data_IF_703376216477
#
_entry.id   IF_703376216477
#
_cell.length_a   1.000
_cell.length_b   1.000
_cell.length_c   1.000
_cell.angle_alpha   90.00
_cell.angle_beta   90.00
_cell.angle_gamma   90.00
#
_symmetry.space_group_name_H-M   'P 1'
#
loop_
_entity.id
_entity.type
_entity.pdbx_description
1 polymer ?
#
# COMPACT_ATOMS: atom_id res chain seq x y z
N UNK A 1 1.64 -71.21 -8.33
CA UNK A 1 1.14 -69.99 -8.81
C UNK A 1 0.88 -68.73 -7.76
N UNK A 2 2.13 -68.50 -7.04
CA UNK A 2 2.02 -67.62 -5.99
C UNK A 2 3.22 -66.33 -6.50
N UNK A 3 3.47 -65.79 -7.46
CA UNK A 3 4.72 -65.02 -7.92
C UNK A 3 4.25 -64.01 -8.31
N UNK A 4 3.44 -63.83 -8.94
CA UNK A 4 2.49 -62.97 -9.57
C UNK A 4 1.53 -62.09 -9.29
N UNK A 5 0.98 -62.42 -7.80
CA UNK A 5 0.32 -61.06 -6.93
C UNK A 5 0.87 -60.41 -6.26
N UNK A 6 2.11 -60.87 -6.19
CA UNK A 6 3.15 -59.84 -5.26
C UNK A 6 3.59 -58.71 -6.31
N UNK A 7 4.16 -59.10 -8.05
CA UNK A 7 4.54 -58.01 -8.64
C UNK A 7 3.52 -57.13 -9.02
N UNK A 8 1.89 -57.87 -8.49
CA UNK A 8 1.25 -56.42 -9.02
C UNK A 8 0.87 -55.16 -8.00
N UNK A 9 0.99 -55.94 -6.74
CA UNK A 9 0.97 -54.99 -5.81
C UNK A 9 2.15 -53.90 -5.85
N UNK A 10 3.26 -54.30 -6.17
CA UNK A 10 4.21 -53.18 -5.81
C UNK A 10 4.27 -51.87 -7.32
N UNK A 11 3.83 -52.51 -8.30
CA UNK A 11 3.53 -51.91 -9.17
C UNK A 11 2.73 -50.59 -8.92
N UNK A 12 1.66 -51.39 -8.68
CA UNK A 12 0.40 -50.02 -7.84
C UNK A 12 0.59 -49.36 -6.83
N UNK A 13 1.68 -49.77 -5.88
CA UNK A 13 2.08 -48.25 -5.31
C UNK A 13 3.20 -47.47 -5.47
N UNK A 14 3.87 -48.43 -6.62
CA UNK A 14 5.03 -47.08 -7.01
C UNK A 14 4.25 -46.16 -7.96
N UNK A 15 3.02 -46.56 -8.07
CA UNK A 15 2.18 -45.55 -9.44
C UNK A 15 1.22 -44.80 -8.24
N UNK A 16 1.28 -45.31 -7.17
CA UNK A 16 0.42 -44.07 -6.24
C UNK A 16 1.53 -42.87 -5.96
N UNK A 17 2.70 -43.58 -5.57
CA UNK A 17 3.62 -42.78 -4.93
C UNK A 17 4.05 -41.72 -5.48
N UNK A 18 3.97 -41.95 -7.31
CA UNK A 18 4.46 -41.08 -7.85
C UNK A 18 3.69 -40.34 -8.77
N UNK A 19 2.20 -40.40 -8.13
CA UNK A 19 1.36 -39.52 -8.67
C UNK A 19 0.64 -38.27 -7.19
N UNK A 20 0.68 -38.83 -6.34
CA UNK A 20 0.91 -37.76 -5.19
C UNK A 20 2.19 -37.18 -4.88
N UNK A 21 3.30 -37.39 -5.51
CA UNK A 21 4.40 -36.43 -5.43
C UNK A 21 4.14 -35.78 -6.72
N UNK A 22 3.31 -36.14 -7.78
CA UNK A 22 3.66 -35.01 -8.79
C UNK A 22 2.19 -33.61 -8.61
N UNK A 23 0.99 -34.33 -7.28
CA UNK A 23 0.16 -33.44 -6.87
C UNK A 23 0.61 -32.55 -6.03
N UNK A 24 1.30 -32.72 -4.88
CA UNK A 24 2.31 -32.49 -3.99
C UNK A 24 3.36 -31.26 -4.55
N UNK A 25 4.00 -31.38 -5.63
CA UNK A 25 5.31 -30.62 -6.54
C UNK A 25 4.39 -29.67 -7.43
N UNK A 26 2.81 -30.06 -7.97
CA UNK A 26 2.27 -28.67 -8.53
C UNK A 26 1.71 -27.87 -7.29
N UNK A 27 1.56 -28.30 -6.31
CA UNK A 27 0.73 -27.15 -5.05
C UNK A 27 1.62 -26.70 -4.44
N UNK A 28 3.55 -26.77 -4.76
CA UNK A 28 4.75 -25.79 -4.38
C UNK A 28 4.79 -25.21 -6.00
N UNK A 29 4.16 -24.78 -6.63
CA UNK A 29 4.20 -23.89 -7.46
C UNK A 29 4.08 -22.69 -6.93
N UNK A 30 4.85 -21.92 -5.96
CA UNK A 30 4.69 -20.83 -5.63
C UNK A 30 4.02 -19.63 -6.43
N UNK A 31 2.88 -19.32 -5.92
CA UNK A 31 2.35 -18.53 -6.51
C UNK A 31 3.71 -17.29 -6.59
N UNK A 32 3.69 -16.96 -8.26
CA UNK A 32 4.62 -15.71 -8.67
C UNK A 32 4.48 -14.73 -7.46
N UNK A 33 5.68 -14.14 -6.71
CA UNK A 33 5.60 -13.34 -5.84
C UNK A 33 4.74 -12.11 -6.29
N UNK A 34 3.88 -12.03 -5.62
CA UNK A 34 2.89 -10.52 -6.43
C UNK A 34 4.08 -9.52 -6.38
N UNK A 35 4.85 -8.89 -7.86
CA UNK A 35 5.44 -7.99 -7.89
C UNK A 35 5.01 -6.90 -7.23
N UNK A 36 5.04 -6.11 -6.13
CA UNK A 36 4.14 -5.41 -5.55
C UNK A 36 3.01 -5.24 -5.18
N UNK A 37 2.78 -6.07 -4.29
CA UNK A 37 1.70 -6.32 -3.07
C UNK A 37 1.96 -4.53 -2.45
N UNK A 38 1.01 -4.25 -2.96
CA UNK A 38 0.54 -2.56 -2.56
C UNK A 38 -0.26 -2.51 -1.38
N UNK A 39 -0.46 -1.36 -0.83
CA UNK A 39 -0.89 -1.38 0.34
C UNK A 39 -2.37 -1.50 -0.15
N UNK A 40 -3.33 -2.50 0.11
CA UNK A 40 -4.62 -2.59 -0.20
C UNK A 40 -5.41 -1.36 0.73
N UNK A 41 -6.53 -0.98 0.04
CA UNK A 41 -6.95 0.31 0.95
C UNK A 41 -8.49 -0.40 0.26
N UNK A 42 -9.09 -0.34 1.41
CA UNK A 42 -10.75 -0.80 1.08
C UNK A 42 -11.17 -0.09 -0.07
N UNK A 43 -12.31 -1.03 -1.03
CA UNK A 43 -12.42 0.07 -2.23
C UNK A 43 -13.69 0.85 -2.05
N UNK A 44 -14.18 1.07 -1.34
CA UNK A 44 -15.29 1.76 -0.74
C UNK A 44 -15.51 2.50 0.94
N UNK A 45 -15.31 3.71 0.80
CA UNK A 45 -15.98 4.55 2.37
C UNK A 45 -16.43 4.88 1.84
N UNK A 46 -17.53 4.91 2.48
CA UNK A 46 -18.68 5.77 3.31
C UNK A 46 -18.04 8.03 3.29
N UNK A 47 -18.98 8.66 2.74
CA UNK A 47 -18.65 10.00 3.09
C UNK A 47 -18.65 10.51 4.53
N UNK A 48 -19.35 9.69 5.16
CA UNK A 48 -19.09 9.57 6.62
C UNK A 48 -18.32 9.07 7.49
N UNK A 49 -18.14 8.23 7.05
CA UNK A 49 -16.41 7.85 7.81
C UNK A 49 -15.82 8.28 7.18
N UNK A 50 -14.89 8.35 5.84
CA UNK A 50 -14.30 9.73 5.34
C UNK A 50 -13.94 11.11 6.49
N UNK A 51 -14.83 11.64 6.48
CA UNK A 51 -15.04 13.30 7.66
C UNK A 51 -14.48 12.26 9.01
N UNK A 52 -15.24 11.40 9.45
CA UNK A 52 -14.86 10.52 10.71
C UNK A 52 -13.34 10.40 11.06
N UNK A 53 -12.48 10.09 9.96
CA UNK A 53 -11.47 9.78 10.04
C UNK A 53 -10.60 11.00 10.13
N UNK A 54 -10.53 12.21 10.09
CA UNK A 54 -9.89 12.99 10.26
C UNK A 54 -10.77 13.75 11.05
N UNK A 55 -11.30 13.65 11.85
CA UNK A 55 -12.09 14.09 13.42
C UNK A 55 -11.14 14.81 14.19
N UNK A 56 -9.86 14.06 14.31
CA UNK A 56 -8.70 13.86 15.15
C UNK A 56 -8.01 14.50 15.57
N UNK A 57 -7.37 15.14 16.87
CA UNK A 57 -6.83 16.19 16.71
C UNK A 57 -5.28 15.67 16.50
N UNK A 58 -4.73 16.02 15.35
CA UNK A 58 -3.99 15.70 14.30
C UNK A 58 -2.34 16.57 14.69
N UNK A 59 -1.14 16.51 15.06
CA UNK A 59 -0.21 17.05 14.82
C UNK A 59 -0.12 17.11 13.95
N UNK A 60 0.69 17.76 13.35
CA UNK A 60 0.78 18.69 11.70
C UNK A 60 2.18 17.90 11.38
N UNK A 61 2.84 17.46 10.50
CA UNK A 61 3.86 17.23 9.77
C UNK A 61 4.24 17.52 8.10
N UNK A 62 5.78 18.34 8.47
CA UNK A 62 6.08 19.21 7.25
C UNK A 62 7.15 18.21 6.56
N UNK A 63 7.68 16.98 7.75
CA UNK A 63 9.21 16.64 7.03
C UNK A 63 8.84 14.70 7.19
N UNK A 64 9.22 14.19 6.08
CA UNK A 64 8.76 12.48 6.03
C UNK A 64 9.67 11.79 7.00
N UNK A 65 10.86 12.42 7.01
CA UNK A 65 11.40 11.53 8.56
C UNK A 65 10.70 11.42 9.74
N UNK A 66 9.48 12.34 9.65
CA UNK A 66 8.90 12.55 11.41
C UNK A 66 7.57 11.60 11.01
N UNK A 67 7.12 11.04 9.81
CA UNK A 67 6.20 9.90 10.03
C UNK A 67 6.30 9.08 11.09
N UNK A 68 5.27 7.91 11.02
CA UNK A 68 5.27 7.10 12.18
C UNK A 68 6.13 6.22 11.55
N UNK A 69 6.96 5.18 12.30
CA UNK A 69 7.82 4.66 11.33
C UNK A 69 7.27 3.09 10.58
N UNK A 70 5.83 2.34 10.93
CA UNK A 70 5.17 1.34 10.33
C UNK A 70 4.87 2.33 8.35
N UNK A 71 3.79 3.81 8.71
CA UNK A 71 3.66 4.77 7.44
C UNK A 71 4.82 4.84 6.74
N UNK A 72 6.35 5.36 6.96
CA UNK A 72 7.11 5.84 6.34
C UNK A 72 7.65 4.32 5.86
N UNK A 73 7.57 3.35 6.60
CA UNK A 73 8.52 1.52 5.60
C UNK A 73 7.41 1.68 4.37
N UNK A 74 6.21 2.09 4.68
CA UNK A 74 4.77 1.92 3.76
C UNK A 74 5.52 2.47 2.12
N UNK A 75 6.05 3.26 2.69
CA UNK A 75 6.62 4.11 1.34
C UNK A 75 7.55 4.07 0.86
N UNK A 76 8.48 2.95 1.42
CA UNK A 76 10.03 2.88 1.24
C UNK A 76 9.97 1.46 0.83
N UNK A 77 9.10 0.70 0.96
CA UNK A 77 9.03 -1.31 0.34
C UNK A 77 8.45 -1.11 -0.46
N UNK A 78 7.44 -0.29 -1.40
CA UNK A 78 6.79 -0.26 -2.71
C UNK A 78 7.67 -0.34 -4.22
N UNK A 79 9.15 0.19 -4.17
CA UNK A 79 9.31 0.22 -5.43
C UNK A 79 10.61 0.85 -6.01
N UNK A 80 11.20 0.74 -4.93
CA UNK A 80 12.46 1.85 -4.64
C UNK A 80 12.52 3.48 -4.88
N UNK A 81 13.71 4.05 -5.65
CA UNK A 81 13.36 5.32 -5.28
C UNK A 81 11.78 5.98 -5.42
N UNK A 82 11.51 5.30 -6.76
CA UNK A 82 9.70 5.65 -7.70
C UNK A 82 8.62 5.60 -6.21
N UNK A 83 9.16 5.23 -5.27
CA UNK A 83 7.94 4.91 -4.31
C UNK A 83 8.47 5.56 -2.83
N UNK A 84 9.32 6.61 -2.95
CA UNK A 84 9.88 7.22 -1.99
C UNK A 84 8.96 8.47 -1.65
N UNK A 85 8.65 9.45 -0.74
CA UNK A 85 8.00 10.34 -0.61
C UNK A 85 8.93 11.20 -0.64
N UNK A 86 9.33 12.38 -1.27
CA UNK A 86 10.29 13.52 -0.98
C UNK A 86 9.17 14.53 -0.06
N UNK A 87 9.93 15.38 0.70
CA UNK A 87 9.76 16.73 1.81
C UNK A 87 8.99 17.61 1.11
N UNK A 88 8.26 18.06 1.35
CA UNK A 88 7.59 19.42 0.94
C UNK A 88 8.58 20.56 0.59
N UNK A 89 8.28 21.15 -0.85
CA UNK A 89 9.07 21.85 -1.93
C UNK A 89 10.44 21.36 -2.86
N UNK A 90 11.11 20.06 -2.45
CA UNK A 90 11.97 19.02 -2.60
C UNK A 90 11.82 18.64 -4.03
N UNK A 91 12.24 18.32 -4.96
CA UNK A 91 12.78 18.15 -6.28
C UNK A 91 11.86 16.91 -6.09
N UNK A 92 10.58 16.31 -7.05
CA UNK A 92 10.01 15.00 -7.23
C UNK A 92 9.82 14.71 -9.22
N UNK A 93 9.44 13.95 -9.50
CA UNK A 93 9.17 13.84 -10.54
C UNK A 93 7.54 13.64 -11.12
N UNK A 94 7.03 15.15 -11.34
CA UNK A 94 5.29 15.46 -11.39
C UNK A 94 5.07 14.66 -12.70
N UNK A 95 5.60 14.09 -13.48
CA UNK A 95 5.40 13.07 -15.03
C UNK A 95 5.49 12.15 -14.90
N UNK A 96 4.74 11.13 -15.74
CA UNK A 96 5.02 10.19 -16.35
C UNK A 96 6.47 10.06 -17.38
N UNK A 97 7.11 10.88 -17.53
CA UNK A 97 8.34 10.80 -18.43
C UNK A 97 9.54 11.13 -16.98
N UNK A 98 10.09 10.18 -17.20
CA UNK A 98 11.37 10.26 -15.77
C UNK A 98 12.76 10.74 -16.39
N UNK A 99 12.85 11.94 -15.69
CA UNK A 99 14.11 12.75 -16.41
C UNK A 99 14.90 11.86 -15.11
N UNK A 100 15.03 11.98 -13.97
CA UNK A 100 15.77 11.13 -12.69
C UNK A 100 15.25 10.04 -12.29
N UNK A 101 16.07 9.21 -12.34
CA UNK A 101 15.51 7.58 -11.94
C UNK A 101 15.45 7.62 -9.96
N UNK A 102 16.50 8.69 -10.02
CA UNK A 102 16.72 8.68 -8.36
C UNK A 102 15.77 9.56 -7.70
N UNK A 103 14.95 10.65 -8.23
CA UNK A 103 14.19 11.17 -7.87
C UNK A 103 12.79 10.75 -7.56
N UNK A 104 12.43 10.95 -6.47
CA UNK A 104 10.76 10.78 -5.66
C UNK A 104 9.63 10.86 -6.51
N UNK A 105 8.60 10.08 -6.81
CA UNK A 105 7.35 10.40 -8.00
C UNK A 105 6.35 10.95 -6.56
N UNK A 106 6.46 11.27 -5.62
CA UNK A 106 5.60 11.81 -4.60
C UNK A 106 6.17 12.54 -4.10
N UNK A 107 5.83 13.49 -3.83
CA UNK A 107 6.16 14.67 -2.50
C UNK A 107 5.03 15.24 -1.70
N UNK A 108 5.77 14.81 -0.31
CA UNK A 108 4.74 15.40 0.54
C UNK A 108 4.37 17.01 0.84
N UNK A 109 2.55 17.09 0.83
CA UNK A 109 2.14 18.45 1.01
C UNK A 109 2.53 18.60 2.62
N UNK A 110 1.72 17.60 3.36
CA UNK A 110 1.57 17.81 4.63
C UNK A 110 1.43 16.51 5.14
N UNK A 111 1.27 15.73 6.41
CA UNK A 111 0.98 14.84 7.34
C UNK A 111 0.13 15.10 8.25
N UNK A 112 -0.64 13.94 9.27
CA UNK A 112 -1.06 14.23 10.40
C UNK A 112 -1.36 13.61 11.06
N UNK A 113 -0.51 12.97 12.53
CA UNK A 113 -0.19 12.18 13.71
C UNK A 113 -1.44 12.23 14.81
N UNK A 114 -1.97 11.05 15.46
CA UNK A 114 -2.59 11.13 16.34
C UNK A 114 -2.08 10.04 16.86
N UNK A 115 -2.98 9.98 18.10
CA UNK A 115 -2.72 8.45 18.65
C UNK A 115 -3.02 7.08 18.39
N UNK A 116 -3.73 7.10 17.22
CA UNK A 116 -4.46 5.90 16.55
C UNK A 116 -4.58 6.00 15.05
N UNK A 117 -4.00 7.17 14.81
CA UNK A 117 -4.29 7.84 13.03
C UNK A 117 -3.04 8.60 13.02
N UNK A 118 -2.84 8.10 10.99
CA UNK A 118 -1.85 8.90 10.67
C UNK A 118 -2.55 9.35 9.25
N UNK A 119 -2.42 10.20 8.57
CA UNK A 119 -3.22 10.96 7.24
C UNK A 119 -1.64 11.61 6.47
N UNK A 120 -1.07 10.96 5.72
CA UNK A 120 -0.84 11.63 4.57
C UNK A 120 -1.12 12.21 3.28
N UNK A 121 -0.84 13.36 3.44
CA UNK A 121 -1.43 14.45 1.68
C UNK A 121 -0.50 14.54 1.34
N UNK A 122 -0.19 13.87 -0.48
CA UNK A 122 1.03 14.24 -1.44
C UNK A 122 0.55 14.60 -2.16
N UNK A 123 1.15 15.25 -3.06
CA UNK A 123 1.21 15.11 -4.79
C UNK A 123 1.71 13.83 -5.43
N UNK A 124 1.16 13.32 -6.52
CA UNK A 124 1.61 11.71 -7.37
C UNK A 124 2.14 12.65 -8.47
N UNK A 125 3.02 12.26 -9.30
CA UNK A 125 3.78 12.28 -10.72
C UNK A 125 3.13 11.36 -11.53
N UNK A 126 2.66 11.40 -12.69
CA UNK A 126 1.95 10.57 -13.75
C UNK A 126 1.83 10.72 -14.75
N UNK A 127 0.94 10.64 -15.82
CA UNK A 127 -0.38 11.15 -16.67
C UNK A 127 -0.76 12.23 -16.73
N UNK A 128 -0.57 12.75 -15.07
CA UNK A 128 -1.09 13.63 -14.95
C UNK A 128 -0.56 14.41 -13.32
N UNK A 129 -0.52 15.23 -12.89
CA UNK A 129 -0.43 15.80 -11.11
C UNK A 129 -1.69 15.40 -10.80
N UNK A 130 -1.53 14.63 -9.50
CA UNK A 130 -2.74 13.77 -8.49
C UNK A 130 -2.25 14.03 -7.39
N UNK A 131 -3.29 14.84 -6.66
CA UNK A 131 -3.09 15.17 -4.80
C UNK A 131 -3.86 13.87 -4.57
N UNK A 132 -3.34 13.47 -3.52
CA UNK A 132 -3.81 11.89 -3.01
C UNK A 132 -3.35 12.30 -1.42
N UNK A 133 -4.72 11.48 -0.58
CA UNK A 133 -4.77 11.19 0.38
C UNK A 133 -4.56 9.77 1.12
N UNK A 134 -3.78 9.86 1.82
CA UNK A 134 -3.93 8.54 2.55
C UNK A 134 -4.15 8.38 3.42
N UNK A 135 -4.80 7.80 4.64
CA UNK A 135 -5.11 7.58 6.20
C UNK A 135 -5.02 6.21 6.53
N UNK A 136 -4.33 5.88 8.04
CA UNK A 136 -4.12 4.76 8.38
C UNK A 136 -4.50 4.72 9.60
N UNK A 137 -4.64 3.38 10.39
CA UNK A 137 -4.78 3.34 11.65
C UNK A 137 -3.59 2.60 12.30
N UNK A 138 -3.35 3.53 13.54
CA UNK A 138 -2.26 3.07 13.89
C UNK A 138 -2.48 2.20 14.74
N UNK A 139 -2.30 0.96 15.23
CA UNK A 139 -2.42 0.07 16.18
C UNK A 139 -1.28 -0.35 17.56
N UNK A 140 -0.91 -0.39 18.35
CA UNK A 140 -0.06 -0.47 19.42
C UNK A 140 1.32 -0.61 18.59
N UNK A 141 2.29 -0.20 18.47
CA UNK A 141 3.59 -0.80 18.50
C UNK A 141 4.18 -0.30 16.83
N UNK A 142 4.29 -1.52 15.84
CA UNK A 142 5.21 -1.23 14.41
C UNK A 142 3.84 -1.70 13.74
N UNK A 143 2.56 -1.86 13.77
CA UNK A 143 1.71 -2.46 12.69
C UNK A 143 0.60 -0.94 12.31
N UNK A 144 0.28 -0.46 10.78
CA UNK A 144 -0.64 -0.06 10.67
C UNK A 144 -1.53 -0.66 9.54
N UNK A 145 -2.74 -0.26 9.93
CA UNK A 145 -3.96 -0.70 8.96
C UNK A 145 -4.60 0.33 7.72
N UNK A 146 -4.17 0.05 6.54
CA UNK A 146 -4.93 1.48 5.44
C UNK A 146 -6.20 1.57 5.80
N UNK A 147 -6.64 2.64 6.31
CA UNK A 147 -7.80 2.72 6.47
C UNK A 147 -8.96 3.82 4.99
N UNK A 148 -8.40 4.40 4.53
CA UNK A 148 -8.65 5.12 3.16
C UNK A 148 -7.95 5.38 2.62
N UNK A 149 -8.14 5.57 0.98
CA UNK A 149 -7.40 6.39 0.16
C UNK A 149 -7.95 7.16 -0.62
N UNK A 150 -8.06 8.49 -0.78
CA UNK A 150 -8.83 9.08 -1.57
C UNK A 150 -7.68 10.46 -2.92
N UNK A 151 -8.04 10.54 -3.93
CA UNK A 151 -8.01 11.68 -4.70
C UNK A 151 -8.36 12.87 -4.62
N UNK A 152 -8.09 14.15 -4.55
CA UNK A 152 -8.64 14.92 -4.23
C UNK A 152 -8.41 15.86 -5.88
N UNK A 153 -9.32 16.89 -6.08
CA UNK A 153 -9.45 17.53 -6.67
C UNK A 153 -8.27 18.60 -7.40
N UNK A 154 -7.85 19.04 -6.13
CA UNK A 154 -6.76 20.24 -6.10
C UNK A 154 -6.09 20.28 -4.11
N UNK A 155 -4.93 20.96 -3.93
CA UNK A 155 -3.95 20.69 -3.11
C UNK A 155 -4.93 21.25 -2.22
N UNK A 156 -4.65 20.70 -0.94
CA UNK A 156 -4.85 21.49 0.53
C UNK A 156 -3.40 21.81 1.33
N UNK A 157 -3.58 23.06 1.94
CA UNK A 157 -2.41 23.90 2.15
C UNK A 157 -2.15 23.24 3.67
N UNK A 158 -3.46 23.39 4.42
CA UNK A 158 -4.10 22.89 5.77
C UNK A 158 -4.89 21.89 6.07
N UNK A 159 -4.69 21.29 7.11
CA UNK A 159 -6.03 20.19 7.24
C UNK A 159 -7.37 20.56 7.66
N UNK A 160 -7.57 22.49 8.02
CA UNK A 160 -9.09 22.92 7.70
C UNK A 160 -9.49 22.73 6.05
N UNK A 161 -8.84 23.22 5.22
CA UNK A 161 -8.54 23.27 3.60
C UNK A 161 -8.92 21.43 3.23
N UNK A 162 -8.15 20.74 3.58
CA UNK A 162 -8.59 19.02 3.75
C UNK A 162 -9.54 18.55 3.97
N UNK A 163 -10.19 19.03 5.38
CA UNK A 163 -11.51 18.38 5.91
C UNK A 163 -12.59 19.16 4.50
N UNK A 164 -12.29 20.65 4.83
CA UNK A 164 -13.64 20.54 3.84
C UNK A 164 -13.71 20.39 2.70
N UNK A 165 -12.57 20.15 1.71
CA UNK A 165 -12.64 19.70 0.66
C UNK A 165 -13.38 18.21 0.78
N UNK A 166 -12.96 17.27 1.44
CA UNK A 166 -13.67 15.94 1.75
C UNK A 166 -14.94 15.93 2.04
N UNK A 167 -15.00 16.86 2.82
CA UNK A 167 -16.74 17.52 3.41
C UNK A 167 -17.67 17.44 2.17
N UNK A 168 -16.79 18.29 1.08
CA UNK A 168 -17.19 19.09 0.06
C UNK A 168 -17.83 17.75 -1.21
N UNK A 169 -16.88 16.49 -1.00
CA UNK A 169 -16.86 15.30 -2.30
C UNK A 169 -15.37 15.56 -2.37
N UNK A 170 -14.87 17.07 -2.81
CA UNK A 170 -13.66 16.97 -3.73
C UNK A 170 -11.95 16.16 -3.19
N UNK A 171 -12.96 15.28 -2.58
CA UNK A 171 -11.74 13.77 -2.29
C UNK A 171 -12.63 12.92 -2.11
N UNK A 172 -12.50 11.54 -3.60
CA UNK A 172 -12.87 10.81 -3.91
C UNK A 172 -12.35 9.59 -3.84
#
# INVERSE_FOLDING_TARGET
>A
MRATTRAVIVVAFVCCLSAVAIVVFRQSRSKPLAEGAGIEFPAAVSQATKVQLLKDDFRIITNVSVLPTPVLKAFQEKGGSRSLLANPGAKFNPSDVIWDASVPRKRLIFAGASTDRCFVHYEQGGRGRSYVIEVFGLRSGETMEPLWRGHCTRPADNLETLRSQITGGGCF
#
